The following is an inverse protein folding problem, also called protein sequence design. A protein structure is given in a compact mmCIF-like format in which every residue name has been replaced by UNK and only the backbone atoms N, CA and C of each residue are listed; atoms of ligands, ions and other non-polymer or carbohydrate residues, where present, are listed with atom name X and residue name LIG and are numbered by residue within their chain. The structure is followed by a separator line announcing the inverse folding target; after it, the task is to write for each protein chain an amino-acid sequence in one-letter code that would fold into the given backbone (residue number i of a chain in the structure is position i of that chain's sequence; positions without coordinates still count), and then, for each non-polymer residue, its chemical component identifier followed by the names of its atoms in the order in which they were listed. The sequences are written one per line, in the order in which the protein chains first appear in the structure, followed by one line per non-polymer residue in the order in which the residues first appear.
data_IF_667784939589
#
_entry.id   IF_667784939589
#
_cell.length_a   1.000
_cell.length_b   1.000
_cell.length_c   1.000
_cell.angle_alpha   90.00
_cell.angle_beta   90.00
_cell.angle_gamma   90.00
#
_symmetry.space_group_name_H-M   'P 1'
#
loop_
_entity.id
_entity.type
_entity.pdbx_description
1 polymer ?
#
# COMPACT_ATOMS: atom_id res chain seq x y z
N UNK A 1 17.41 6.37 -16.85
CA UNK A 1 16.18 5.94 -16.47
C UNK A 1 15.65 5.51 -17.82
N UNK A 2 15.81 3.73 -17.44
CA UNK A 2 14.70 2.82 -18.18
C UNK A 2 13.69 1.96 -17.41
N UNK A 3 12.59 2.67 -17.48
CA UNK A 3 11.18 1.80 -16.92
C UNK A 3 11.13 0.48 -17.40
N UNK A 4 11.32 -0.47 -16.68
CA UNK A 4 11.33 -1.99 -16.89
C UNK A 4 10.09 -2.88 -16.33
N UNK A 5 8.81 -3.02 -16.57
CA UNK A 5 8.07 -3.70 -15.54
C UNK A 5 8.56 -5.30 -15.34
N UNK A 6 8.37 -5.46 -14.19
CA UNK A 6 8.60 -6.66 -13.80
C UNK A 6 7.26 -7.62 -13.05
N UNK A 7 7.65 -8.73 -12.81
CA UNK A 7 6.57 -9.60 -12.25
C UNK A 7 6.34 -9.40 -10.72
N UNK A 8 5.52 -9.23 -10.52
CA UNK A 8 5.27 -8.68 -8.89
C UNK A 8 5.85 -9.67 -7.59
N UNK A 9 6.35 -9.61 -6.70
CA UNK A 9 6.46 -10.32 -5.61
C UNK A 9 5.50 -9.95 -4.46
N UNK A 10 5.00 -11.30 -3.99
CA UNK A 10 4.15 -11.26 -2.69
C UNK A 10 4.99 -10.43 -1.82
N UNK A 11 4.07 -9.60 -0.46
CA UNK A 11 4.78 -9.25 0.12
C UNK A 11 4.00 -9.01 1.08
N UNK A 12 4.35 -8.83 2.52
CA UNK A 12 3.51 -8.42 4.01
C UNK A 12 2.95 -6.78 3.40
N UNK A 13 3.15 -6.63 2.58
CA UNK A 13 2.59 -4.83 2.11
C UNK A 13 1.92 -5.10 0.77
N UNK A 14 1.00 -6.15 0.73
CA UNK A 14 0.52 -6.75 -0.25
C UNK A 14 -1.37 -6.35 0.10
N UNK A 15 -1.81 -5.18 -1.05
CA UNK A 15 -3.26 -5.25 -0.88
C UNK A 15 -3.41 -5.68 -2.69
N UNK A 16 -2.46 -5.65 -3.54
CA UNK A 16 -2.74 -5.63 -4.79
C UNK A 16 -1.21 -6.04 -5.47
N UNK A 17 -0.67 -6.95 -6.14
CA UNK A 17 0.63 -6.98 -6.30
C UNK A 17 0.32 -6.39 -7.45
N UNK A 18 1.07 -5.68 -7.90
CA UNK A 18 1.35 -4.89 -9.55
C UNK A 18 2.75 -4.31 -9.58
N UNK A 19 3.45 -5.02 -10.53
CA UNK A 19 4.83 -4.88 -11.06
C UNK A 19 4.87 -4.30 -12.52
N UNK A 20 3.51 -3.68 -13.13
CA UNK A 20 3.39 -2.46 -13.99
C UNK A 20 2.34 -1.57 -13.65
N UNK A 21 2.71 -0.92 -12.54
CA UNK A 21 2.05 0.36 -12.20
C UNK A 21 1.36 1.10 -13.28
N UNK A 22 0.32 1.67 -13.74
CA UNK A 22 -0.30 2.09 -14.87
C UNK A 22 -0.50 3.93 -14.54
N UNK A 23 -0.71 4.20 -13.54
CA UNK A 23 -0.31 5.73 -12.55
C UNK A 23 1.03 6.33 -12.78
N UNK A 24 2.27 5.28 -13.62
CA UNK A 24 3.45 5.48 -13.99
C UNK A 24 3.48 6.89 -15.20
N UNK A 25 2.64 6.37 -15.81
CA UNK A 25 2.19 7.69 -16.73
C UNK A 25 2.02 9.00 -16.43
N UNK A 26 1.44 9.07 -15.41
CA UNK A 26 1.33 10.31 -14.91
C UNK A 26 2.31 11.02 -13.98
N UNK A 27 3.11 10.67 -13.85
CA UNK A 27 5.13 10.94 -13.57
C UNK A 27 5.73 11.22 -14.67
N UNK A 28 5.69 10.42 -15.24
CA UNK A 28 6.01 10.80 -16.95
C UNK A 28 5.78 11.97 -17.42
N UNK A 29 4.61 12.06 -17.32
CA UNK A 29 3.66 13.49 -18.48
C UNK A 29 3.52 14.66 -17.11
N UNK A 30 3.80 14.74 -15.79
CA UNK A 30 4.12 15.66 -15.24
C UNK A 30 5.73 16.43 -15.54
N UNK A 31 6.76 14.97 -15.84
CA UNK A 31 7.78 15.99 -16.13
C UNK A 31 8.77 15.58 -17.25
N UNK A 32 7.28 15.63 -18.59
CA UNK A 32 7.97 15.77 -19.55
C UNK A 32 8.80 14.78 -20.19
N UNK A 33 8.24 13.34 -19.79
CA UNK A 33 9.63 12.12 -19.68
C UNK A 33 11.01 12.66 -19.24
N UNK A 34 11.31 13.57 -18.67
CA UNK A 34 12.61 13.82 -18.00
C UNK A 34 12.56 12.83 -17.30
N UNK A 35 13.91 11.88 -17.48
CA UNK A 35 14.51 11.53 -16.22
C UNK A 35 15.19 12.21 -15.10
N UNK A 36 15.75 12.88 -15.78
CA UNK A 36 16.78 13.80 -14.76
C UNK A 36 15.77 15.22 -13.78
N UNK A 37 14.97 15.37 -14.77
CA UNK A 37 13.54 16.32 -14.01
C UNK A 37 13.15 15.42 -12.94
N UNK A 38 13.05 14.11 -13.15
CA UNK A 38 12.02 12.94 -11.93
C UNK A 38 13.09 12.86 -10.59
N UNK A 39 14.59 12.34 -11.14
CA UNK A 39 15.32 12.38 -10.09
C UNK A 39 15.86 13.26 -9.51
N UNK A 40 15.65 14.42 -9.75
CA UNK A 40 15.97 15.69 -8.79
C UNK A 40 15.10 16.06 -8.02
N UNK A 41 13.80 15.25 -8.06
CA UNK A 41 12.36 15.92 -7.19
C UNK A 41 11.92 14.50 -6.08
N UNK A 42 11.92 13.04 -7.15
CA UNK A 42 12.10 12.28 -6.46
C UNK A 42 12.80 11.20 -5.87
N UNK A 43 12.93 10.18 -4.97
CA UNK A 43 13.60 9.39 -4.23
C UNK A 43 13.15 8.35 -4.37
N UNK A 44 13.40 7.36 -4.24
CA UNK A 44 12.65 5.76 -3.48
C UNK A 44 13.27 4.88 -3.17
N UNK A 45 12.62 4.34 -2.12
CA UNK A 45 13.17 3.17 -1.19
C UNK A 45 12.35 2.25 -1.79
N UNK A 46 12.89 0.93 -1.09
CA UNK A 46 12.30 -0.18 -1.23
C UNK A 46 12.70 -0.91 0.27
N UNK A 47 12.05 -1.53 0.98
CA UNK A 47 11.76 -3.02 2.03
C UNK A 47 11.92 -4.36 1.68
N UNK A 48 12.46 -5.02 2.45
CA UNK A 48 11.63 -6.18 2.33
C UNK A 48 11.15 -6.43 3.64
N UNK A 49 10.67 -7.65 4.00
CA UNK A 49 9.30 -7.97 4.58
C UNK A 49 9.71 -7.70 5.99
N UNK A 50 11.02 -8.30 6.80
CA UNK A 50 11.66 -8.11 7.63
C UNK A 50 11.82 -6.32 8.14
N UNK A 51 12.12 -5.75 7.30
CA UNK A 51 12.61 -4.28 7.70
C UNK A 51 11.16 -3.71 7.96
N UNK A 52 10.39 -4.24 6.96
CA UNK A 52 8.86 -3.66 6.83
C UNK A 52 8.21 -3.79 8.46
N UNK A 53 7.73 -4.81 9.07
CA UNK A 53 8.02 -5.45 10.16
C UNK A 53 8.46 -4.50 11.31
N UNK A 54 9.94 -4.34 11.77
CA UNK A 54 10.50 -3.61 12.48
C UNK A 54 10.47 -2.23 12.33
N UNK A 55 9.78 -1.54 10.99
CA UNK A 55 9.32 0.01 11.36
C UNK A 55 7.93 -0.19 11.93
N UNK A 56 6.80 -1.52 11.70
CA UNK A 56 5.66 -1.28 12.66
C UNK A 56 5.94 -1.35 13.72
N UNK A 57 6.82 -1.92 14.53
CA UNK A 57 7.36 -2.43 16.17
C UNK A 57 7.63 -0.68 16.65
N UNK A 58 8.94 -0.63 15.64
CA UNK A 58 9.61 0.91 16.32
C UNK A 58 8.29 1.85 15.94
N UNK A 59 7.61 2.38 15.35
CA UNK A 59 6.65 3.27 15.33
C UNK A 59 5.81 2.70 16.76
N UNK A 60 4.91 1.87 16.59
CA UNK A 60 4.40 1.34 18.08
C UNK A 60 4.88 1.00 18.92
N UNK A 61 5.93 1.04 19.39
CA UNK A 61 6.52 1.29 20.47
C UNK A 61 7.08 2.42 20.91
N UNK A 62 7.30 3.41 19.90
CA UNK A 62 7.82 4.64 20.27
C UNK A 62 6.41 5.95 19.93
N UNK A 63 5.61 5.55 19.48
CA UNK A 63 4.33 7.28 19.37
C UNK A 63 3.54 6.56 19.85
N UNK A 64 3.12 5.10 20.01
CA UNK A 64 2.19 4.47 20.39
C UNK A 64 0.42 4.66 18.98
N UNK A 65 1.63 4.67 17.73
CA UNK A 65 0.64 4.54 16.60
C UNK A 65 1.01 3.32 15.51
N UNK A 66 0.07 2.49 15.64
CA UNK A 66 -0.12 1.64 14.73
C UNK A 66 -0.17 1.81 13.10
N UNK A 67 1.10 1.13 12.61
CA UNK A 67 0.89 1.56 11.21
C UNK A 67 0.53 -0.05 10.25
N UNK A 68 -0.48 0.44 9.23
CA UNK A 68 -0.34 -0.60 8.33
C UNK A 68 0.81 -0.73 7.25
N UNK A 69 1.21 -2.34 6.77
CA UNK A 69 2.62 -2.47 6.31
C UNK A 69 2.99 -1.29 4.79
N UNK A 70 1.66 -1.10 4.37
CA UNK A 70 2.17 0.07 3.36
C UNK A 70 2.99 1.76 4.04
N UNK A 71 2.19 1.95 4.74
CA UNK A 71 2.62 2.84 5.90
C UNK A 71 3.93 2.95 6.71
N UNK A 72 3.76 1.88 6.68
CA UNK A 72 5.30 1.04 7.31
C UNK A 72 6.29 1.49 6.63
N UNK A 73 6.31 1.38 4.94
CA UNK A 73 7.11 1.45 4.02
C UNK A 73 7.19 3.53 3.90
N UNK A 74 6.49 4.34 3.99
CA UNK A 74 6.24 5.20 3.93
C UNK A 74 7.11 6.17 5.08
N UNK A 75 7.03 5.58 6.47
CA UNK A 75 7.98 5.79 7.89
C UNK A 75 8.69 5.45 7.81
N UNK A 76 9.25 4.28 7.28
CA UNK A 76 11.08 3.98 7.28
C UNK A 76 11.35 4.76 6.13
N UNK A 77 11.27 5.42 5.44
CA UNK A 77 11.25 6.27 4.04
C UNK A 77 11.55 7.57 4.12
N UNK A 78 10.91 8.03 5.17
CA UNK A 78 10.84 9.37 6.21
C UNK A 78 11.85 9.30 7.30
N UNK A 79 12.44 8.19 7.80
CA UNK A 79 13.48 7.74 8.73
C UNK A 79 14.76 7.76 7.98
N UNK A 80 14.49 7.10 6.72
CA UNK A 80 16.31 6.91 6.38
C UNK A 80 16.84 8.41 5.03
N UNK A 81 15.42 8.83 5.11
CA UNK A 81 15.86 10.00 3.96
C UNK A 81 15.46 11.41 4.68
N UNK A 82 15.02 11.77 5.74
CA UNK A 82 14.35 12.74 6.14
C UNK A 82 15.60 13.61 6.93
N UNK A 83 16.28 15.20 6.17
CA UNK A 83 17.66 15.45 7.10
C UNK A 83 17.05 16.30 7.57
N UNK A 84 18.28 16.72 9.08
CA UNK A 84 17.98 17.58 9.90
C UNK A 84 17.35 18.55 9.30
N UNK A 85 16.28 19.22 10.32
CA UNK A 85 15.24 20.54 10.60
C UNK A 85 14.22 20.68 8.66
N UNK A 86 14.26 18.95 8.50
CA UNK A 86 13.23 19.15 7.83
C UNK A 86 11.89 18.37 8.06
N UNK A 87 11.01 18.53 7.86
CA UNK A 87 9.66 17.86 8.32
C UNK A 87 9.20 17.12 7.21
N UNK A 88 8.58 15.99 7.26
CA UNK A 88 8.24 14.60 7.00
C UNK A 88 6.94 14.36 6.67
N UNK A 89 6.26 14.13 5.84
CA UNK A 89 4.41 13.52 5.56
C UNK A 89 4.81 12.38 5.23
N UNK A 90 4.25 11.14 5.80
CA UNK A 90 3.57 10.36 5.05
C UNK A 90 2.47 9.77 5.10
N UNK A 91 1.88 9.18 3.93
CA UNK A 91 0.43 8.56 3.62
C UNK A 91 0.16 7.78 4.24
N UNK A 92 -0.74 7.57 5.22
CA UNK A 92 -1.45 6.21 5.79
C UNK A 92 -2.82 5.88 5.10
N UNK A 93 -2.72 4.69 3.97
CA UNK A 93 -3.58 5.00 3.14
C UNK A 93 -4.80 3.28 3.32
N UNK A 94 -4.57 2.95 4.50
CA UNK A 94 -5.17 1.78 5.03
C UNK A 94 -5.37 1.57 6.37
N UNK A 95 -6.61 1.32 6.86
CA UNK A 95 -6.44 1.11 8.37
C UNK A 95 -5.58 -0.20 8.75
N UNK A 96 -4.84 -0.44 9.39
CA UNK A 96 -4.07 -1.49 9.86
C UNK A 96 -4.62 -3.10 10.44
N UNK A 97 -5.93 -2.82 10.59
CA UNK A 97 -7.22 -4.10 10.78
C UNK A 97 -7.48 -4.53 9.46
N UNK A 98 -7.32 -4.08 8.27
CA UNK A 98 -6.98 -4.81 6.93
C UNK A 98 -6.04 -5.83 6.81
N UNK A 99 -4.92 -5.57 7.57
CA UNK A 99 -3.94 -6.00 7.62
C UNK A 99 -3.87 -7.13 8.79
N UNK A 100 -4.86 -6.94 9.51
CA UNK A 100 -4.63 -7.88 10.91
C UNK A 100 -4.10 -8.78 11.30
N UNK A 101 -4.17 -10.35 10.76
CA UNK A 101 -3.37 -11.54 10.77
C UNK A 101 -1.73 -11.03 10.37
N UNK A 102 -1.37 -10.06 9.94
CA UNK A 102 0.10 -9.71 9.77
C UNK A 102 0.61 -9.27 11.13
N UNK A 103 -0.68 -7.87 11.39
CA UNK A 103 0.18 -6.99 12.31
C UNK A 103 -0.28 -7.93 13.48
N UNK A 104 -1.22 -8.96 13.72
CA UNK A 104 -0.72 -9.26 14.89
C UNK A 104 0.37 -10.52 15.12
N UNK A 105 0.91 -11.33 14.38
CA UNK A 105 2.06 -11.55 14.16
C UNK A 105 3.49 -10.96 14.91
N UNK A 106 3.06 -9.77 13.25
CA UNK A 106 4.90 -8.74 14.13
C UNK A 106 4.50 -8.15 15.70
N UNK A 107 3.43 -8.53 15.88
CA UNK A 107 3.17 -7.39 17.09
C UNK A 107 2.93 -8.27 18.50
N UNK A 108 3.01 -9.43 17.92
CA UNK A 108 2.90 -10.75 19.01
C UNK A 108 1.45 -10.02 19.91
N UNK A 109 0.46 -9.76 19.40
CA UNK A 109 -0.86 -9.06 20.04
C UNK A 109 -2.07 -9.10 19.42
N UNK A 110 -3.52 -9.23 19.95
CA UNK A 110 -4.36 -9.35 19.21
C UNK A 110 -4.86 -7.94 18.79
N UNK A 111 -5.02 -6.47 17.78
CA UNK A 111 -4.96 -6.09 17.26
C UNK A 111 -6.96 -5.55 17.24
N UNK A 112 -7.36 -4.46 18.16
CA UNK A 112 -8.61 -4.02 17.67
C UNK A 112 -9.18 -3.88 16.35
N UNK A 113 -10.10 -4.66 16.06
CA UNK A 113 -11.15 -4.08 14.69
C UNK A 113 -12.31 -3.21 15.46
N UNK A 114 -12.37 -1.79 14.50
CA UNK A 114 -12.81 -1.15 14.65
C UNK A 114 -14.19 -1.52 14.53
N UNK A 115 -15.13 -1.10 15.39
CA UNK A 115 -16.72 -1.35 15.26
C UNK A 115 -17.22 -1.86 14.15
N UNK A 116 -17.43 -0.69 13.59
CA UNK A 116 -17.66 -1.03 11.75
C UNK A 116 -17.12 -1.65 11.02
N UNK A 117 -15.76 -1.97 10.87
CA UNK A 117 -15.47 -3.14 10.31
C UNK A 117 -16.07 -4.17 10.50
N UNK A 118 -15.81 -4.58 11.77
CA UNK A 118 -16.41 -5.95 12.39
C UNK A 118 -17.91 -6.16 11.68
N UNK A 119 -18.26 -5.20 11.74
CA UNK A 119 -20.21 -5.13 11.00
C UNK A 119 -20.43 -5.68 9.94
N UNK A 120 -19.15 -5.07 9.02
CA UNK A 120 -18.63 -5.83 7.50
C UNK A 120 -18.42 -6.94 7.63
N UNK A 121 -17.39 -7.42 9.00
CA UNK A 121 -16.94 -8.65 8.53
C UNK A 121 -18.13 -10.12 8.62
N UNK A 122 -19.03 -9.71 9.44
CA UNK A 122 -20.08 -10.26 9.87
C UNK A 122 -20.99 -10.73 8.39
N UNK A 123 -21.22 -9.81 7.92
CA UNK A 123 -22.20 -9.41 6.79
C UNK A 123 -21.72 -10.64 5.79
N UNK A 124 -22.99 -11.15 5.22
CA UNK A 124 -22.39 -11.50 3.83
C UNK A 124 -21.92 -11.24 2.60
N UNK A 125 -20.94 -12.16 1.91
CA UNK A 125 -20.62 -11.30 0.48
C UNK A 125 -21.22 -11.49 -0.28
N UNK A 126 -21.74 -10.73 -0.92
CA UNK A 126 -22.90 -10.74 -2.17
C UNK A 126 -21.68 -10.00 -3.20
N UNK A 127 -22.15 -11.45 -4.13
CA UNK A 127 -20.84 -10.90 -5.44
C UNK A 127 -21.76 -11.75 -6.48
N UNK A 128 -21.85 -11.48 -7.82
CA UNK A 128 -22.11 -12.11 -8.30
C UNK A 128 -20.66 -12.41 -10.08
N UNK A 129 -20.61 -13.72 -10.27
CA UNK A 129 -19.72 -14.05 -10.75
C UNK A 129 -19.80 -13.25 -12.38
N UNK A 130 -19.01 -12.65 -12.74
CA UNK A 130 -18.95 -12.57 -14.83
C UNK A 130 -17.63 -13.17 -15.02
N UNK A 131 -18.18 -13.06 -16.46
CA UNK A 131 -16.35 -13.48 -16.89
C UNK A 131 -15.58 -11.93 -17.69
N UNK A 132 -14.47 -12.03 -17.83
CA UNK A 132 -13.90 -10.93 -17.98
C UNK A 132 -14.00 -10.26 -19.43
N UNK A 133 -14.96 -10.87 -20.01
CA UNK A 133 -15.32 -10.14 -21.41
C UNK A 133 -16.50 -9.15 -21.24
N UNK A 134 -15.99 -7.80 -21.70
CA UNK A 134 -16.80 -6.54 -21.45
C UNK A 134 -18.27 -6.98 -22.24
N UNK A 135 -18.58 -7.96 -23.33
CA UNK A 135 -20.64 -8.23 -23.97
C UNK A 135 -20.67 -8.37 -21.99
N UNK A 136 -20.50 -9.40 -21.77
CA UNK A 136 -20.63 -10.38 -20.74
C UNK A 136 -21.40 -8.78 -19.36
N UNK A 137 -20.13 -8.48 -19.06
CA UNK A 137 -20.43 -7.28 -18.10
C UNK A 137 -22.00 -6.57 -18.85
N UNK A 138 -21.57 -5.92 -20.08
CA UNK A 138 -22.50 -4.71 -20.39
C UNK A 138 -23.64 -5.68 -20.26
N UNK A 139 -24.39 -6.93 -21.24
CA UNK A 139 -25.21 -7.83 -21.17
C UNK A 139 -25.83 -7.41 -19.59
N UNK A 140 -25.03 -7.69 -18.65
CA UNK A 140 -25.66 -8.08 -17.42
C UNK A 140 -26.26 -6.51 -16.95
N UNK A 141 -24.78 -5.57 -16.90
CA UNK A 141 -25.89 -3.78 -16.74
C UNK A 141 -26.94 -3.41 -17.55
N UNK A 142 -27.34 -4.33 -18.73
CA UNK A 142 -28.78 -4.07 -19.53
C UNK A 142 -30.05 -4.66 -18.80
N UNK A 143 -29.59 -6.10 -18.12
CA UNK A 143 -30.82 -7.00 -17.32
C UNK A 143 -31.30 -6.61 -16.12
N UNK A 144 -30.35 -5.36 -15.03
CA UNK A 144 -30.84 -5.11 -14.15
C UNK A 144 -31.30 -3.53 -14.30
#
# INVERSE_FOLDING_TARGET
GKYEPKPSVQTIANAMDVGDPSNFARVLDLYGHSHAAITAEIEGCSYVDEEISDWVKKCFSSNGYLLDPHGACGFGALKDLLKENEIGIFLETAHPAKFKDTIDRILDADIEIPEKLQAFMKGEKLSIPLSAEFSDFKQFLMSI
#
